data_IF_853536083997
#
_entry.id   IF_853536083997
#
_cell.length_a   1.000
_cell.length_b   1.000
_cell.length_c   1.000
_cell.angle_alpha   90.00
_cell.angle_beta   90.00
_cell.angle_gamma   90.00
#
_symmetry.space_group_name_H-M   'P 1'
#
loop_
_entity.id
_entity.type
_entity.pdbx_description
1 polymer ?
#
# COMPACT_ATOMS: atom_id res chain seq x y z
N UNK A 1 8.26 -0.72 3.09
CA UNK A 1 7.72 -1.16 1.25
C UNK A 1 6.84 -2.59 1.69
N UNK A 2 5.77 -2.68 1.47
CA UNK A 2 4.99 -4.03 1.72
C UNK A 2 5.25 -5.20 0.34
N UNK A 3 5.64 -6.49 1.01
CA UNK A 3 6.38 -7.66 0.92
C UNK A 3 5.10 -8.70 0.91
N UNK A 4 4.98 -9.70 0.26
CA UNK A 4 4.15 -10.92 0.29
C UNK A 4 4.87 -11.87 0.94
N UNK A 5 4.71 -12.37 1.95
CA UNK A 5 5.70 -13.67 2.60
C UNK A 5 4.68 -14.86 2.74
N UNK A 6 5.17 -15.87 2.41
CA UNK A 6 4.61 -17.07 2.50
C UNK A 6 4.47 -17.58 3.95
N UNK A 7 3.85 -18.04 4.81
CA UNK A 7 3.79 -18.38 6.01
C UNK A 7 2.95 -20.01 6.24
N UNK A 8 2.88 -20.51 7.32
CA UNK A 8 2.11 -21.68 7.40
C UNK A 8 0.94 -21.59 7.75
N UNK A 9 0.32 -20.41 7.71
CA UNK A 9 -1.33 -20.43 7.57
C UNK A 9 -1.78 -19.69 6.55
N UNK A 10 -1.31 -19.43 5.31
CA UNK A 10 -1.27 -18.45 4.52
C UNK A 10 -0.61 -17.59 4.04
N UNK A 11 -0.85 -16.38 3.68
CA UNK A 11 0.19 -15.45 2.91
C UNK A 11 0.20 -13.93 3.75
N UNK A 12 1.32 -13.28 4.50
CA UNK A 12 1.27 -12.14 5.31
C UNK A 12 1.81 -11.05 4.31
N UNK A 13 0.66 -10.07 4.18
CA UNK A 13 1.80 -8.95 3.60
C UNK A 13 2.49 -8.29 5.16
N UNK A 14 3.49 -8.14 4.55
CA UNK A 14 4.35 -7.76 5.70
C UNK A 14 5.11 -6.08 4.93
N UNK A 15 5.05 -5.22 6.04
CA UNK A 15 5.84 -4.02 5.71
C UNK A 15 7.57 -3.98 6.44
N UNK A 16 8.31 -3.84 4.96
CA UNK A 16 9.73 -4.10 5.41
C UNK A 16 10.37 -2.83 6.11
N UNK A 17 9.51 -1.76 5.79
CA UNK A 17 10.10 -0.25 6.69
C UNK A 17 9.42 -0.09 8.04
N UNK A 18 8.36 -0.38 8.53
CA UNK A 18 7.98 -0.19 9.56
C UNK A 18 8.65 -2.05 10.55
N UNK A 19 9.04 -3.05 9.71
CA UNK A 19 9.08 -4.38 10.48
C UNK A 19 7.84 -4.60 11.11
N UNK A 20 6.75 -4.41 10.20
CA UNK A 20 5.62 -4.97 11.07
C UNK A 20 4.85 -6.10 9.91
N UNK A 21 3.73 -7.03 10.54
CA UNK A 21 2.82 -7.34 9.84
C UNK A 21 1.30 -6.52 9.84
N UNK A 22 1.39 -6.58 8.40
CA UNK A 22 0.06 -5.79 8.16
C UNK A 22 -1.24 -6.18 8.28
N UNK A 23 -1.34 -7.61 7.37
CA UNK A 23 -2.32 -8.35 7.32
C UNK A 23 -2.21 -9.98 7.13
N UNK A 24 -3.09 -11.02 6.82
CA UNK A 24 -2.45 -12.45 6.74
C UNK A 24 -4.02 -12.53 5.92
N UNK A 25 -3.48 -13.04 4.27
CA UNK A 25 -4.50 -13.70 3.90
C UNK A 25 -4.51 -15.09 3.58
N UNK A 26 -5.50 -15.75 3.14
CA UNK A 26 -5.98 -17.25 2.74
C UNK A 26 -5.02 -17.78 1.36
N UNK A 27 -4.66 -16.66 0.36
CA UNK A 27 -4.81 -17.09 -0.69
C UNK A 27 -3.67 -15.85 -1.27
N UNK A 28 -2.71 -16.01 -1.88
CA UNK A 28 -1.52 -15.38 -2.31
C UNK A 28 -2.23 -14.00 -3.40
N UNK A 29 -3.40 -14.49 -4.31
CA UNK A 29 -4.17 -13.51 -5.21
C UNK A 29 -4.60 -12.17 -4.49
N UNK A 30 -5.02 -12.83 -3.22
CA UNK A 30 -6.10 -11.99 -2.23
C UNK A 30 -5.07 -10.59 -1.93
N UNK A 31 -3.72 -11.08 -1.11
CA UNK A 31 -2.55 -10.61 -0.56
C UNK A 31 -2.01 -9.77 -1.74
N UNK A 32 -2.01 -10.13 -3.01
CA UNK A 32 -1.29 -9.33 -4.13
C UNK A 32 -2.05 -8.35 -4.45
N UNK A 33 -3.59 -8.43 -4.52
CA UNK A 33 -4.60 -7.57 -4.62
C UNK A 33 -4.48 -6.44 -3.37
N UNK A 34 -4.77 -7.04 -2.77
CA UNK A 34 -4.36 -5.95 -1.24
C UNK A 34 -3.37 -4.98 -1.65
N UNK A 35 -2.28 -5.26 -1.69
CA UNK A 35 -0.69 -4.60 -1.77
C UNK A 35 -0.84 -3.67 -2.82
N UNK A 36 -1.93 -3.92 -4.21
CA UNK A 36 -2.03 -3.22 -5.21
C UNK A 36 -2.32 -2.38 -5.22
N UNK A 37 -3.93 -2.42 -4.53
CA UNK A 37 -4.64 -1.33 -3.91
C UNK A 37 -4.19 -0.38 -2.90
N UNK A 38 -3.13 -0.61 -2.03
CA UNK A 38 -2.69 0.14 -1.00
C UNK A 38 -1.60 1.48 -2.14
N UNK A 39 -1.03 0.85 -2.88
CA UNK A 39 -0.15 1.25 -3.55
C UNK A 39 -0.98 2.40 -4.64
N UNK A 40 -1.89 2.38 -5.38
CA UNK A 40 -2.95 2.88 -6.43
C UNK A 40 -3.68 3.88 -4.76
N UNK A 41 -3.98 3.85 -3.80
CA UNK A 41 -4.55 4.59 -3.15
C UNK A 41 -3.35 5.55 -2.80
N UNK A 42 -2.26 5.36 -2.32
CA UNK A 42 -1.09 6.32 -1.48
C UNK A 42 -0.72 6.70 -2.87
N UNK A 43 -0.57 6.37 -4.08
CA UNK A 43 0.37 6.97 -5.47
C UNK A 43 -1.15 8.22 -5.71
N UNK A 44 -2.47 7.68 -5.61
CA UNK A 44 -3.64 8.67 -5.71
C UNK A 44 -3.82 10.07 -4.93
N UNK A 45 -2.99 9.17 -3.72
CA UNK A 45 -3.18 10.62 -2.27
C UNK A 45 -1.74 11.35 -2.70
N UNK A 46 -0.85 10.87 -3.12
CA UNK A 46 0.65 11.89 -3.80
C UNK A 46 -0.03 12.83 -4.68
N UNK A 47 -0.66 12.41 -5.83
CA UNK A 47 -0.99 12.98 -6.75
C UNK A 47 -2.36 14.33 -6.25
N UNK A 48 -2.96 13.75 -5.80
CA UNK A 48 -4.08 14.81 -4.70
C UNK A 48 -3.65 15.71 -4.07
N UNK A 49 -2.32 15.47 -3.33
CA UNK A 49 -1.56 16.19 -2.62
C UNK A 49 -0.65 17.72 -3.94
N UNK A 50 -0.08 17.13 -4.78
CA UNK A 50 0.47 17.38 -5.76
C UNK A 50 -0.30 18.86 -6.53
N UNK A 51 -1.27 18.12 -6.45
CA UNK A 51 -2.59 19.69 -6.97
C UNK A 51 -3.18 20.17 -6.28
N UNK A 52 -2.90 19.86 -4.81
CA UNK A 52 -3.24 21.12 -4.02
C UNK A 52 -2.62 22.17 -3.93
N UNK A 53 -0.80 21.79 -4.15
CA UNK A 53 0.62 22.48 -4.38
C UNK A 53 0.91 23.46 -5.15
N UNK A 54 -0.22 23.27 -6.59
CA UNK A 54 0.05 23.32 -8.18
C UNK A 54 -1.20 24.91 -8.01
N UNK A 55 -1.36 25.22 -7.01
CA UNK A 55 -2.49 26.37 -6.92
C UNK A 55 -1.84 27.13 -6.24
N UNK A 56 -0.73 28.43 -7.14
CA UNK A 56 -0.52 29.73 -6.33
C UNK A 56 -1.56 30.62 -6.22
N UNK A 57 -2.51 30.44 -5.20
CA UNK A 57 -3.50 31.40 -4.73
C UNK A 57 -2.47 32.75 -5.16
N UNK A 58 -3.52 33.29 -6.66
CA UNK A 58 -3.34 34.56 -6.99
C UNK A 58 -4.26 34.87 -6.76
N UNK A 59 -3.83 36.22 -5.90
CA UNK A 59 -4.89 36.90 -5.03
C UNK A 59 -5.41 38.24 -6.37
#
# INVERSE_FOLDING_TARGET
MLEVRDSKNGFIVYDSDADEEVMVFTTQRDADSFVAELVIAEEHAKLQRWSLDRVPATW
#
